data_IF_961152721087
#
_entry.id   IF_961152721087
#
_cell.length_a   1.000
_cell.length_b   1.000
_cell.length_c   1.000
_cell.angle_alpha   90.00
_cell.angle_beta   90.00
_cell.angle_gamma   90.00
#
_symmetry.space_group_name_H-M   'P 1'
#
loop_
_entity.id
_entity.type
_entity.pdbx_description
1 polymer ?
#
# COMPACT_ATOMS: atom_id res chain seq x y z
N UNK A 1 -6.87 -32.92 -1.50
CA UNK A 1 -8.35 -32.88 -0.65
C UNK A 1 -9.09 -32.07 -0.48
N UNK A 2 -10.62 -31.72 -0.08
CA UNK A 2 -11.62 -30.49 -0.02
C UNK A 2 -10.89 -29.87 0.74
N UNK A 3 -9.98 -30.16 2.42
CA UNK A 3 -8.99 -29.62 3.17
C UNK A 3 -8.26 -28.75 2.60
N UNK A 4 -7.35 -29.55 2.07
CA UNK A 4 -6.07 -29.05 1.23
C UNK A 4 -6.21 -27.73 0.32
N UNK A 5 -7.32 -28.42 -0.51
CA UNK A 5 -7.89 -27.22 -1.32
C UNK A 5 -8.34 -25.87 -0.75
N UNK A 6 -9.00 -25.93 0.12
CA UNK A 6 -9.39 -24.88 1.16
C UNK A 6 -8.18 -24.23 2.08
N UNK A 7 -7.15 -24.77 2.10
CA UNK A 7 -6.21 -23.94 2.27
C UNK A 7 -5.18 -23.25 1.41
N UNK A 8 -5.21 -23.75 0.43
CA UNK A 8 -4.27 -23.41 -0.68
C UNK A 8 -5.05 -22.16 -1.07
N UNK A 9 -6.62 -21.95 -1.37
CA UNK A 9 -7.59 -20.93 -1.33
C UNK A 9 -6.71 -19.96 -0.57
N UNK A 10 -7.29 -20.01 0.58
CA UNK A 10 -7.02 -19.25 1.74
C UNK A 10 -5.37 -18.44 1.78
N UNK A 11 -4.39 -19.11 1.88
CA UNK A 11 -3.05 -19.24 1.05
C UNK A 11 -3.04 -18.46 0.12
N UNK A 12 -3.58 -18.26 -1.12
CA UNK A 12 -3.56 -17.47 -2.50
C UNK A 12 -4.27 -16.61 -2.46
N UNK A 13 -5.60 -16.34 -1.51
CA UNK A 13 -6.02 -14.87 -1.45
C UNK A 13 -4.98 -14.23 -0.27
N UNK A 14 -4.66 -14.47 0.43
CA UNK A 14 -3.73 -13.82 1.56
C UNK A 14 -4.82 -13.76 2.78
N UNK A 15 -5.58 -14.59 3.11
CA UNK A 15 -6.34 -14.18 4.06
C UNK A 15 -6.10 -15.03 5.39
N UNK A 16 -5.03 -16.00 5.36
CA UNK A 16 -3.97 -16.06 6.05
C UNK A 16 -3.08 -15.55 6.72
N UNK A 17 -2.25 -14.50 5.66
CA UNK A 17 -1.24 -13.74 5.82
C UNK A 17 -2.00 -12.37 6.61
N UNK A 18 -3.42 -11.72 6.47
CA UNK A 18 -3.87 -10.74 6.91
C UNK A 18 -4.34 -11.29 8.38
N UNK A 19 -4.60 -12.53 8.56
CA UNK A 19 -5.53 -12.88 9.69
C UNK A 19 -3.79 -13.22 10.81
N UNK A 20 -2.70 -13.54 10.41
CA UNK A 20 -1.53 -13.20 10.78
C UNK A 20 -0.66 -12.26 11.82
N UNK A 21 -0.89 -11.48 10.84
CA UNK A 21 -0.44 -10.15 10.54
C UNK A 21 -1.16 -9.42 11.82
N UNK A 22 -2.85 -9.73 12.00
CA UNK A 22 -3.42 -8.86 13.14
C UNK A 22 -3.10 -9.11 14.27
N UNK A 23 -2.33 -11.11 14.26
CA UNK A 23 -2.54 -11.67 15.47
C UNK A 23 -1.34 -11.01 16.44
N UNK A 24 0.16 -10.38 15.28
CA UNK A 24 1.15 -10.34 15.71
C UNK A 24 1.09 -8.99 16.06
N UNK A 25 0.31 -7.78 15.61
CA UNK A 25 -0.26 -6.30 15.71
C UNK A 25 -0.95 -6.66 17.45
N UNK A 26 -1.33 -7.68 17.30
CA UNK A 26 -2.02 -7.65 18.84
C UNK A 26 -0.85 -8.38 19.80
N UNK A 27 0.30 -9.17 19.69
CA UNK A 27 0.85 -9.35 20.46
C UNK A 27 2.43 -8.32 20.54
N UNK A 28 1.63 -7.67 20.14
CA UNK A 28 2.78 -6.86 20.09
C UNK A 28 2.87 -5.38 20.41
N UNK A 29 1.34 -5.30 20.69
CA UNK A 29 0.78 -3.98 21.93
C UNK A 29 1.18 -4.10 22.98
N UNK A 30 2.21 -3.15 23.48
CA UNK A 30 2.81 -3.00 25.21
C UNK A 30 1.53 -3.05 26.00
N UNK A 31 0.31 -2.19 25.74
CA UNK A 31 -0.97 -2.33 26.52
C UNK A 31 -1.54 -3.25 25.64
N UNK A 32 -1.95 -4.41 26.20
CA UNK A 32 -2.92 -5.72 25.77
C UNK A 32 -4.46 -4.95 25.98
N UNK A 33 -5.14 -4.57 25.11
CA UNK A 33 -6.58 -4.13 25.08
C UNK A 33 -7.10 -5.29 25.91
N UNK A 34 -8.28 -4.70 26.53
CA UNK A 34 -9.14 -5.14 27.39
C UNK A 34 -9.71 -6.22 26.57
N UNK A 35 -10.10 -6.04 25.49
CA UNK A 35 -11.36 -6.73 24.48
C UNK A 35 -10.50 -7.23 23.12
N UNK A 36 -9.66 -7.83 23.26
CA UNK A 36 -8.87 -8.62 22.07
C UNK A 36 -10.00 -8.56 20.80
N UNK A 37 -11.16 -8.89 20.77
CA UNK A 37 -11.95 -8.94 19.76
C UNK A 37 -12.25 -7.74 19.11
N UNK A 38 -12.33 -6.75 19.86
CA UNK A 38 -12.79 -5.38 19.25
C UNK A 38 -11.45 -4.74 18.50
N UNK A 39 -9.88 -5.21 18.78
CA UNK A 39 -8.86 -5.24 18.01
C UNK A 39 -8.86 -5.95 16.88
N UNK A 40 -9.26 -7.05 17.04
CA UNK A 40 -9.33 -7.61 15.74
C UNK A 40 -10.33 -7.38 14.52
N UNK A 41 -11.41 -7.04 15.05
CA UNK A 41 -12.56 -6.55 13.94
C UNK A 41 -12.20 -5.48 13.71
N UNK A 42 -11.62 -4.28 14.27
CA UNK A 42 -11.01 -3.15 13.47
C UNK A 42 -9.11 -3.13 13.01
N UNK A 43 -9.05 -4.17 13.26
CA UNK A 43 -7.82 -4.06 12.42
C UNK A 43 -8.00 -5.11 10.98
N UNK A 44 -8.90 -6.17 11.08
CA UNK A 44 -8.70 -6.68 10.01
C UNK A 44 -9.77 -5.99 9.02
N UNK A 45 -10.65 -5.04 9.37
CA UNK A 45 -11.56 -4.56 8.63
C UNK A 45 -11.09 -3.02 8.09
N UNK A 46 -10.03 -2.47 8.56
CA UNK A 46 -9.26 -1.25 8.36
C UNK A 46 -8.37 -1.35 7.46
N UNK A 47 -7.56 -2.56 7.59
CA UNK A 47 -6.18 -2.35 7.09
C UNK A 47 -6.30 -2.58 5.42
N UNK A 48 -7.15 -2.97 4.88
CA UNK A 48 -7.38 -3.20 3.64
C UNK A 48 -7.85 -1.72 2.54
N UNK A 49 -8.97 -0.98 3.82
CA UNK A 49 -9.07 0.28 3.27
C UNK A 49 -8.12 1.34 3.28
N UNK A 50 -7.43 1.30 4.29
CA UNK A 50 -5.70 1.81 4.60
C UNK A 50 -4.80 1.99 3.50
N UNK A 51 -4.80 0.68 3.20
CA UNK A 51 -3.95 0.19 1.58
C UNK A 51 -4.18 0.93 0.73
N UNK A 52 -5.72 0.68 0.52
CA UNK A 52 -6.13 1.06 -0.60
C UNK A 52 -6.08 2.69 -0.96
N UNK A 53 -6.15 3.22 0.00
CA UNK A 53 -6.19 4.95 0.37
C UNK A 53 -4.77 5.14 0.26
N UNK A 54 -3.85 4.53 0.63
CA UNK A 54 -2.62 4.85 0.84
C UNK A 54 -1.69 4.31 -0.88
N UNK A 55 -2.21 3.02 -1.70
CA UNK A 55 -1.93 3.13 -2.90
C UNK A 55 -2.38 4.05 -3.82
N UNK A 56 -3.79 4.88 -3.81
CA UNK A 56 -4.17 5.31 -4.58
C UNK A 56 -3.69 6.93 -4.31
N UNK A 57 -3.29 7.38 -3.00
CA UNK A 57 -2.82 8.38 -2.66
C UNK A 57 -1.45 8.03 -3.66
N UNK A 58 -0.47 7.15 -3.40
CA UNK A 58 0.88 6.95 -4.01
C UNK A 58 1.07 6.71 -5.57
N UNK A 59 -0.27 6.40 -6.43
CA UNK A 59 -0.43 6.69 -7.92
C UNK A 59 -0.86 7.83 -8.12
N UNK A 60 -1.89 9.12 -7.21
CA UNK A 60 -1.50 10.15 -7.52
C UNK A 60 -0.10 10.70 -7.40
N UNK A 61 0.52 10.95 -6.34
CA UNK A 61 1.86 11.57 -6.27
C UNK A 61 2.68 10.93 -7.31
N UNK A 62 2.81 9.53 -7.85
CA UNK A 62 3.37 9.06 -8.70
C UNK A 62 3.45 9.99 -10.26
N UNK A 63 2.06 9.91 -10.57
CA UNK A 63 1.48 10.46 -11.84
C UNK A 63 1.89 12.41 -11.72
N UNK A 64 1.90 13.05 -10.61
CA UNK A 64 2.49 14.37 -10.28
C UNK A 64 3.98 14.08 -10.52
N UNK A 65 4.88 13.71 -9.87
CA UNK A 65 5.57 13.48 -9.84
C UNK A 65 6.32 13.13 -11.47
N UNK A 66 5.88 12.19 -12.21
CA UNK A 66 6.17 12.30 -13.91
C UNK A 66 5.48 13.39 -14.62
N UNK A 67 4.69 14.02 -14.44
CA UNK A 67 4.19 15.37 -15.04
C UNK A 67 5.34 16.46 -15.13
N UNK A 68 5.88 16.92 -13.70
CA UNK A 68 6.72 17.58 -13.74
C UNK A 68 8.45 17.18 -13.99
N UNK A 69 8.64 16.01 -14.05
CA UNK A 69 9.99 15.36 -14.48
C UNK A 69 9.62 15.84 -16.15
N UNK A 70 8.59 15.50 -17.01
CA UNK A 70 8.58 15.86 -18.03
C UNK A 70 8.43 17.83 -18.43
N UNK A 71 7.99 17.70 -17.84
CA UNK A 71 7.77 19.56 -17.84
C UNK A 71 9.23 20.08 -17.50
N UNK A 72 9.91 19.68 -16.76
CA UNK A 72 11.51 19.96 -16.84
C UNK A 72 12.46 19.63 -17.62
N UNK A 73 12.42 18.24 -18.06
CA UNK A 73 13.03 18.28 -19.39
C UNK A 73 12.41 18.79 -20.39
N UNK A 74 11.44 19.08 -20.58
CA UNK A 74 10.96 19.98 -21.97
C UNK A 74 11.56 21.11 -21.80
N UNK A 75 11.72 22.10 -20.74
CA UNK A 75 12.21 23.50 -19.75
C UNK A 75 13.89 23.07 -20.50
N UNK A 76 14.82 21.99 -20.07
CA UNK A 76 16.04 22.15 -20.56
C UNK A 76 16.47 21.80 -21.22
N UNK A 77 15.06 21.01 -22.65
CA UNK A 77 15.92 20.88 -24.46
C UNK A 77 15.79 22.05 -24.77
N UNK A 78 14.48 23.43 -24.26
CA UNK A 78 14.19 24.43 -24.70
C UNK A 78 15.52 25.36 -24.81
N UNK A 79 15.89 25.36 -23.06
CA UNK A 79 16.98 26.06 -22.52
C UNK A 79 18.38 25.65 -23.45
N UNK A 80 18.42 24.77 -23.83
CA UNK A 80 19.56 23.81 -24.37
C UNK A 80 19.60 24.33 -26.07
N UNK A 81 18.59 24.39 -26.47
CA UNK A 81 18.57 24.56 -28.14
C UNK A 81 18.53 26.18 -28.18
N UNK A 82 18.13 27.23 -27.03
CA UNK A 82 18.64 28.72 -27.09
C UNK A 82 19.76 28.49 -26.69
N UNK A 83 20.22 27.95 -26.24
CA UNK A 83 21.98 28.49 -26.23
C UNK A 83 22.71 27.99 -26.46
N UNK A 84 22.05 27.02 -28.04
CA UNK A 84 23.47 26.50 -29.39
C UNK A 84 22.74 27.37 -30.49
N UNK A 85 21.77 28.13 -30.61
CA UNK A 85 21.73 29.52 -31.55
C UNK A 85 21.74 30.77 -31.03
N UNK A 86 22.32 30.96 -29.67
CA UNK A 86 23.11 32.09 -29.39
C UNK A 86 24.94 32.25 -29.45
#
# INVERSE_FOLDING_TARGET
SKKEDFRRYLEKSGAIDSLTSVLVGLYEESDRPLESTEYIKKFLGGQQQQQQQENDKLKKENDELKSRVHELNKTIETLRANLKTA
#
